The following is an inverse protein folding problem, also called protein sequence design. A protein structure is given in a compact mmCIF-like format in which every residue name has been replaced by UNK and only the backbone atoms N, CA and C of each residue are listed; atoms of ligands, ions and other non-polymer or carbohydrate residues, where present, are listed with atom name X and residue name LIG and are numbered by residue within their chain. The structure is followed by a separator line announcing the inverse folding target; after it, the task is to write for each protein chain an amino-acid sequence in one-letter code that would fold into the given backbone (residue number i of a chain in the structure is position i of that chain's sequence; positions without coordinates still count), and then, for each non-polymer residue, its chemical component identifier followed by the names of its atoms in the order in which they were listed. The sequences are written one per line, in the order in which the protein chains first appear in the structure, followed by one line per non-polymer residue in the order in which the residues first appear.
data_IF_907484735028
#
_entry.id   IF_907484735028
#
_cell.length_a   1.000
_cell.length_b   1.000
_cell.length_c   1.000
_cell.angle_alpha   90.00
_cell.angle_beta   90.00
_cell.angle_gamma   90.00
#
_symmetry.space_group_name_H-M   'P 1'
#
loop_
_entity.id
_entity.type
_entity.pdbx_description
1 polymer ?
#
# COMPACT_ATOMS: atom_id res chain seq x y z
N UNK A 1 12.36 -11.35 -13.65
CA UNK A 1 11.76 -10.62 -12.63
C UNK A 1 12.00 -8.68 -13.43
N UNK A 2 13.38 -8.77 -13.87
CA UNK A 2 13.77 -7.60 -14.80
C UNK A 2 12.14 -7.12 -15.82
N UNK A 3 11.98 -7.58 -16.62
CA UNK A 3 11.12 -7.45 -17.55
C UNK A 3 9.72 -6.48 -17.16
N UNK A 4 9.01 -7.15 -16.18
CA UNK A 4 8.54 -6.92 -15.32
C UNK A 4 8.10 -5.39 -14.58
N UNK A 5 9.57 -5.54 -14.07
CA UNK A 5 9.60 -4.04 -13.35
C UNK A 5 10.04 -2.81 -14.10
N UNK A 6 11.11 -3.27 -15.37
CA UNK A 6 10.52 -2.51 -16.80
C UNK A 6 9.82 -1.98 -17.07
N UNK A 7 8.50 -2.79 -17.11
CA UNK A 7 7.22 -2.27 -17.61
C UNK A 7 6.27 -1.77 -16.22
N UNK A 8 6.88 -1.97 -15.22
CA UNK A 8 6.20 -1.25 -14.21
C UNK A 8 6.54 0.23 -13.92
N UNK A 9 7.89 0.13 -14.22
CA UNK A 9 8.80 1.86 -14.50
C UNK A 9 8.08 2.40 -15.48
N UNK A 10 7.48 2.19 -16.63
CA UNK A 10 6.69 2.91 -17.57
C UNK A 10 5.53 3.12 -17.27
N UNK A 11 5.05 3.13 -16.11
CA UNK A 11 3.92 3.92 -15.47
C UNK A 11 4.23 4.66 -15.38
N UNK A 12 3.88 5.56 -16.73
CA UNK A 12 4.45 7.44 -16.04
C UNK A 12 3.59 8.03 -14.58
N UNK A 13 2.29 7.70 -14.54
CA UNK A 13 1.77 7.83 -13.33
C UNK A 13 2.26 7.66 -12.10
N UNK A 14 3.10 6.41 -12.19
CA UNK A 14 3.38 6.17 -10.70
C UNK A 14 5.00 6.47 -10.71
N UNK A 15 5.67 6.37 -11.57
CA UNK A 15 7.41 7.36 -11.86
C UNK A 15 7.23 7.90 -13.27
N UNK A 16 8.50 8.98 -12.65
CA UNK A 16 9.49 9.79 -13.44
C UNK A 16 10.64 9.17 -13.91
N UNK A 17 10.90 8.39 -15.00
CA UNK A 17 12.30 8.36 -15.33
C UNK A 17 13.17 9.37 -15.52
N UNK A 18 14.16 9.47 -14.93
CA UNK A 18 15.59 10.78 -15.36
C UNK A 18 16.47 10.18 -15.59
N UNK A 19 17.04 9.23 -16.08
CA UNK A 19 18.04 8.64 -16.55
C UNK A 19 17.80 6.26 -16.73
N UNK A 20 17.94 6.08 -18.12
CA UNK A 20 17.92 4.48 -18.29
C UNK A 20 19.53 4.80 -19.31
N UNK A 21 20.17 3.83 -18.51
CA UNK A 21 21.46 2.74 -18.65
C UNK A 21 21.47 1.68 -18.84
N UNK A 22 21.97 1.04 -19.69
CA UNK A 22 22.17 -0.65 -20.06
C UNK A 22 21.70 -1.38 -18.57
N UNK A 23 22.58 -1.04 -17.32
CA UNK A 23 22.33 -1.53 -15.83
C UNK A 23 21.97 -0.70 -14.95
N UNK A 24 21.17 0.06 -15.09
CA UNK A 24 20.79 1.04 -14.19
C UNK A 24 19.73 1.78 -14.62
N UNK A 25 18.71 2.13 -14.02
CA UNK A 25 17.40 2.71 -13.85
C UNK A 25 17.52 3.79 -12.76
N UNK A 26 17.12 5.27 -13.50
CA UNK A 26 17.25 6.06 -12.21
C UNK A 26 15.56 6.86 -12.34
N UNK A 27 14.85 7.15 -11.36
CA UNK A 27 13.95 7.37 -11.57
C UNK A 27 13.45 7.98 -10.18
N UNK A 28 12.10 9.04 -10.14
CA UNK A 28 11.26 9.13 -9.11
C UNK A 28 10.15 8.52 -9.24
N UNK A 29 9.38 8.72 -7.52
CA UNK A 29 8.50 8.38 -7.37
C UNK A 29 6.81 9.47 -7.68
N UNK A 30 6.34 9.42 -8.29
CA UNK A 30 5.23 10.14 -8.62
C UNK A 30 4.40 10.20 -6.88
N UNK A 31 3.54 10.89 -6.80
CA UNK A 31 2.44 10.70 -5.43
C UNK A 31 1.44 9.80 -5.17
N UNK A 32 1.25 9.12 -6.71
CA UNK A 32 0.39 7.77 -6.19
C UNK A 32 1.21 6.88 -5.52
N UNK A 33 2.45 6.80 -5.93
CA UNK A 33 3.71 5.62 -5.14
C UNK A 33 3.65 6.26 -3.98
N UNK A 34 4.40 7.37 -3.50
CA UNK A 34 4.56 8.05 -2.63
C UNK A 34 3.41 7.97 -1.30
N UNK A 35 1.78 7.71 -1.84
CA UNK A 35 0.34 7.28 -1.35
C UNK A 35 0.41 5.75 -0.84
N UNK A 36 1.05 4.79 -1.57
CA UNK A 36 1.00 3.18 -1.86
C UNK A 36 1.83 3.41 -0.50
N UNK A 37 3.22 3.65 -0.89
CA UNK A 37 4.15 3.43 0.28
C UNK A 37 3.61 3.82 1.76
N UNK A 38 3.24 5.01 1.66
CA UNK A 38 2.52 5.47 2.93
C UNK A 38 1.77 4.40 3.55
N UNK A 39 0.49 3.81 2.54
CA UNK A 39 -0.37 3.07 2.94
C UNK A 39 -0.10 1.98 3.32
N UNK A 40 0.96 1.21 2.52
CA UNK A 40 1.33 -0.02 3.07
C UNK A 40 2.33 0.07 4.92
N UNK A 41 3.08 1.23 4.66
CA UNK A 41 3.71 1.43 5.93
C UNK A 41 2.76 0.88 7.27
N UNK A 42 1.60 2.23 7.15
CA UNK A 42 0.50 2.15 8.31
C UNK A 42 -0.30 1.20 8.37
N UNK A 43 -0.57 0.11 7.50
CA UNK A 43 -1.29 -0.88 7.48
C UNK A 43 -0.22 -2.06 8.04
N UNK A 44 1.02 -2.04 7.98
CA UNK A 44 1.96 -2.93 8.38
C UNK A 44 2.47 -2.89 9.90
N UNK A 45 2.28 -1.41 10.32
CA UNK A 45 2.49 -1.07 11.72
C UNK A 45 1.35 -1.43 12.52
N UNK A 46 -0.05 -0.98 12.04
CA UNK A 46 -1.63 -0.93 12.67
C UNK A 46 -1.79 -2.97 12.66
N UNK A 47 -1.14 -3.65 11.94
CA UNK A 47 -1.42 -5.05 11.66
C UNK A 47 -0.58 -5.73 13.22
N UNK A 48 0.75 -5.23 12.84
CA UNK A 48 1.48 -6.26 13.64
C UNK A 48 1.61 -5.69 15.53
N UNK A 49 0.98 -4.04 15.74
CA UNK A 49 0.17 -3.69 17.16
C UNK A 49 -0.75 -5.03 17.07
N UNK A 50 -1.92 -4.82 15.98
CA UNK A 50 -3.10 -5.52 16.43
C UNK A 50 -2.50 -6.86 16.98
N UNK A 51 -2.03 -7.51 15.85
CA UNK A 51 -1.20 -9.03 16.56
C UNK A 51 -0.43 -9.13 17.62
N UNK A 52 0.42 -8.06 17.81
CA UNK A 52 0.86 -8.11 19.20
C UNK A 52 0.13 -7.65 20.80
N UNK A 53 -0.91 -7.30 20.60
CA UNK A 53 -1.54 -6.63 21.65
C UNK A 53 -2.71 -8.15 21.62
N UNK A 54 -3.12 -8.99 21.01
CA UNK A 54 -3.87 -9.86 21.22
C UNK A 54 -3.20 -10.71 22.05
N UNK A 55 -1.46 -10.90 22.00
CA UNK A 55 -0.23 -11.70 22.92
C UNK A 55 -0.14 -11.35 24.19
N UNK A 56 -0.48 -10.27 24.65
CA UNK A 56 -0.14 -9.40 25.35
C UNK A 56 1.41 -9.16 25.70
N UNK A 57 1.88 -8.50 24.48
CA UNK A 57 3.34 -8.55 24.30
C UNK A 57 3.12 -6.78 23.84
N UNK A 58 4.02 -5.90 24.24
CA UNK A 58 4.06 -4.59 24.24
C UNK A 58 4.96 -4.23 22.93
N UNK A 59 5.14 -3.77 21.69
CA UNK A 59 5.68 -3.08 21.45
C UNK A 59 6.33 -1.38 20.88
N UNK A 60 7.58 -1.72 21.12
CA UNK A 60 7.84 -0.22 21.40
C UNK A 60 8.45 0.30 19.57
N UNK A 61 8.41 1.42 19.32
CA UNK A 61 9.02 1.97 18.33
C UNK A 61 10.53 2.39 18.54
N UNK A 62 11.14 2.50 18.04
CA UNK A 62 12.92 3.09 17.67
C UNK A 62 13.74 2.64 19.13
N UNK A 63 13.98 1.56 19.54
CA UNK A 63 14.61 1.22 20.58
C UNK A 63 14.44 2.46 21.82
N UNK A 64 13.91 2.19 22.66
CA UNK A 64 13.31 2.87 23.51
C UNK A 64 13.23 1.63 25.08
N UNK A 65 15.25 1.03 24.66
CA UNK A 65 15.21 -0.30 25.35
C UNK A 65 15.69 0.17 26.96
N UNK A 66 16.34 1.54 27.15
CA UNK A 66 17.18 2.38 27.68
C UNK A 66 16.07 2.84 29.00
N UNK A 67 14.50 2.76 28.67
CA UNK A 67 13.29 3.41 29.67
C UNK A 67 12.62 2.68 30.41
N UNK A 68 12.65 1.38 30.24
CA UNK A 68 12.04 0.05 30.99
C UNK A 68 12.69 -0.29 32.29
N UNK A 69 12.55 0.25 33.60
CA UNK A 69 12.90 -0.17 35.05
C UNK A 69 12.46 -2.02 34.89
N UNK A 70 12.26 -2.60 33.86
CA UNK A 70 11.72 -4.07 33.92
C UNK A 70 11.74 -4.54 32.34
N UNK A 71 12.50 -4.86 31.43
CA UNK A 71 11.81 -5.93 30.48
C UNK A 71 11.17 -7.17 31.02
N UNK A 72 9.65 -6.96 30.14
CA UNK A 72 8.78 -7.62 30.08
C UNK A 72 9.87 -9.03 29.31
N UNK A 73 9.04 -9.78 29.93
CA UNK A 73 10.04 -11.68 29.45
C UNK A 73 9.56 -11.98 27.87
N UNK A 74 8.40 -11.26 27.23
CA UNK A 74 8.29 -10.97 25.87
C UNK A 74 7.80 -9.68 25.40
N UNK A 75 8.45 -9.05 24.85
CA UNK A 75 8.36 -7.77 24.17
C UNK A 75 8.95 -7.50 22.19
N UNK A 76 8.15 -6.70 21.53
CA UNK A 76 9.20 -6.34 20.30
C UNK A 76 9.35 -4.96 20.05
N UNK A 77 9.94 -4.79 19.21
CA UNK A 77 10.85 -3.48 19.01
C UNK A 77 10.53 -3.12 17.42
N UNK A 78 10.02 -2.52 17.02
CA UNK A 78 9.63 -1.68 15.76
C UNK A 78 11.17 -1.14 15.00
N UNK A 79 12.15 -1.42 14.56
CA UNK A 79 13.03 -0.34 13.52
C UNK A 79 12.62 0.27 12.36
N UNK A 80 12.64 1.20 12.10
CA UNK A 80 12.00 1.91 10.63
C UNK A 80 13.64 2.46 10.28
N UNK A 81 13.93 2.46 9.47
CA UNK A 81 14.95 3.74 8.21
C UNK A 81 13.97 3.96 7.14
N UNK A 82 13.64 4.89 7.45
CA UNK A 82 12.81 5.63 6.21
C UNK A 82 13.34 6.55 5.46
N UNK A 83 13.53 6.40 4.32
CA UNK A 83 13.36 7.70 3.14
C UNK A 83 12.54 8.70 3.27
N UNK A 84 12.89 9.86 3.39
CA UNK A 84 12.15 11.17 3.15
C UNK A 84 11.13 11.27 1.91
N UNK A 85 9.98 10.55 1.87
CA UNK A 85 9.21 10.21 0.40
C UNK A 85 8.39 11.77 0.38
N UNK A 86 8.73 12.77 1.42
CA UNK A 86 8.03 13.67 1.10
C UNK A 86 9.48 14.78 0.40
N UNK A 87 10.20 14.44 0.29
CA UNK A 87 11.42 15.03 -0.82
C UNK A 87 11.19 14.37 -2.56
N UNK A 88 11.48 14.92 -3.03
CA UNK A 88 12.18 14.82 -4.59
C UNK A 88 13.61 13.46 -4.37
N UNK A 89 13.00 12.26 -3.68
CA UNK A 89 14.05 11.01 -3.67
C UNK A 89 14.07 10.48 -4.93
N UNK A 90 15.57 10.76 -5.54
CA UNK A 90 15.94 9.77 -6.63
C UNK A 90 16.27 8.77 -5.97
N UNK A 91 15.40 7.59 -6.71
CA UNK A 91 16.11 6.30 -6.81
C UNK A 91 16.89 5.64 -7.42
N UNK A 92 17.48 4.49 -7.61
CA UNK A 92 18.28 3.83 -8.71
C UNK A 92 18.28 2.52 -9.03
N UNK A 93 17.57 1.57 -9.99
CA UNK A 93 17.32 0.38 -9.47
C UNK A 93 18.55 -0.32 -10.40
N UNK A 94 19.18 -1.29 -9.88
CA UNK A 94 20.29 -1.77 -10.79
C UNK A 94 19.37 -3.46 -11.34
N UNK A 95 19.35 -3.02 -12.63
CA UNK A 95 18.92 -3.87 -13.58
C UNK A 95 19.38 -5.51 -13.29
N UNK A 96 20.98 -5.94 -13.24
CA UNK A 96 21.45 -7.19 -12.81
C UNK A 96 20.51 -8.15 -11.69
N UNK A 97 20.70 -7.17 -10.28
CA UNK A 97 19.89 -7.45 -9.45
C UNK A 97 18.56 -7.42 -8.92
N UNK A 98 18.20 -6.51 -9.76
CA UNK A 98 16.64 -5.92 -9.32
C UNK A 98 16.95 -5.29 -8.12
N UNK A 99 17.67 -4.82 -7.10
CA UNK A 99 17.96 -4.05 -5.97
C UNK A 99 17.83 -2.93 -5.87
N UNK A 100 17.20 -1.79 -4.88
CA UNK A 100 17.48 -0.31 -4.69
C UNK A 100 18.52 -0.06 -4.36
N UNK A 101 19.86 0.86 -4.54
CA UNK A 101 20.99 1.34 -3.91
C UNK A 101 20.56 1.34 -2.49
N UNK A 102 19.25 3.11 -2.47
CA UNK A 102 18.92 3.25 -1.14
C UNK A 102 17.28 2.53 -1.63
N UNK A 103 16.99 2.16 -0.48
CA UNK A 103 15.66 1.38 -0.04
C UNK A 103 15.19 1.96 1.55
N UNK A 104 14.03 1.94 1.95
CA UNK A 104 13.31 1.68 3.31
C UNK A 104 13.01 0.69 4.00
N UNK A 105 13.66 0.04 5.01
CA UNK A 105 13.80 -0.96 6.09
C UNK A 105 12.42 -0.99 7.03
N UNK A 106 11.76 -2.09 6.80
CA UNK A 106 11.20 -1.83 8.33
C UNK A 106 11.31 -3.11 8.70
N UNK A 107 11.86 -3.01 10.14
CA UNK A 107 11.96 -4.42 10.80
C UNK A 107 11.17 -4.60 12.25
N UNK A 108 10.49 -5.64 12.46
CA UNK A 108 10.06 -6.06 13.61
C UNK A 108 11.28 -7.06 14.58
N UNK A 109 11.69 -6.86 15.74
CA UNK A 109 12.00 -7.34 16.01
C UNK A 109 11.71 -7.60 17.29
N UNK A 110 11.07 -8.90 17.78
CA UNK A 110 11.02 -9.96 18.67
C UNK A 110 11.14 -10.58 19.92
N UNK A 111 11.48 -9.97 21.45
CA UNK A 111 12.54 -10.80 22.25
C UNK A 111 11.56 -11.73 22.70
N UNK A 112 11.57 -13.18 23.03
CA UNK A 112 10.63 -14.34 23.54
C UNK A 112 11.38 -15.12 23.82
N UNK A 113 11.14 -16.12 24.54
CA UNK A 113 11.49 -17.17 25.29
C UNK A 113 12.32 -18.09 24.50
N UNK A 114 13.41 -18.73 24.63
CA UNK A 114 14.08 -19.05 23.54
C UNK A 114 13.20 -21.00 23.48
N UNK A 115 12.69 -21.75 24.72
CA UNK A 115 11.98 -22.60 24.78
C UNK A 115 10.92 -22.36 23.54
N UNK A 116 9.89 -21.53 23.38
CA UNK A 116 9.00 -21.18 22.51
C UNK A 116 9.30 -20.44 21.04
N UNK A 117 10.60 -20.37 21.05
CA UNK A 117 11.38 -19.35 19.59
C UNK A 117 10.84 -19.96 18.32
N UNK A 118 10.65 -21.22 17.71
CA UNK A 118 10.01 -21.61 16.88
C UNK A 118 9.02 -21.73 16.44
N UNK A 119 7.78 -21.81 17.63
CA UNK A 119 6.75 -21.75 17.81
C UNK A 119 6.00 -20.09 17.33
N UNK A 120 7.18 -19.25 17.77
CA UNK A 120 6.98 -17.93 17.46
C UNK A 120 7.17 -17.29 16.28
N UNK A 121 8.29 -18.07 15.96
CA UNK A 121 9.05 -17.94 14.37
C UNK A 121 7.54 -18.61 13.41
N UNK A 122 7.54 -19.92 13.46
CA UNK A 122 6.01 -20.44 12.87
C UNK A 122 4.25 -19.17 12.21
N UNK A 123 3.96 -18.90 13.86
CA UNK A 123 2.87 -17.66 14.40
C UNK A 123 2.62 -16.61 13.65
N UNK A 124 4.26 -16.13 13.58
CA UNK A 124 4.46 -14.59 13.08
C UNK A 124 4.69 -14.94 11.47
N UNK A 125 5.13 -16.17 10.89
CA UNK A 125 5.08 -16.61 9.31
C UNK A 125 3.77 -16.31 8.87
N UNK A 126 3.02 -17.26 9.44
CA UNK A 126 1.45 -17.35 9.25
C UNK A 126 0.76 -15.74 9.11
N UNK A 127 1.31 -14.83 10.30
CA UNK A 127 0.43 -13.58 9.99
C UNK A 127 0.99 -12.48 9.09
N UNK A 128 2.58 -12.58 9.26
CA UNK A 128 2.96 -11.85 7.79
C UNK A 128 2.79 -12.59 6.35
N UNK A 129 2.62 -13.66 6.55
CA UNK A 129 1.96 -14.31 5.19
C UNK A 129 0.79 -13.76 4.83
N UNK A 130 0.07 -14.30 6.01
CA UNK A 130 -1.68 -13.71 6.22
C UNK A 130 -1.93 -12.02 5.76
N UNK A 131 -1.15 -11.56 6.12
CA UNK A 131 -0.72 -10.14 6.09
C UNK A 131 -0.35 -9.40 4.54
N UNK A 132 0.00 -10.25 3.90
CA UNK A 132 0.58 -10.06 2.15
C UNK A 132 -0.72 -10.81 1.88
N UNK A 133 -1.24 -11.44 2.09
CA UNK A 133 -2.31 -12.10 1.56
C UNK A 133 -3.57 -11.11 1.51
N UNK A 134 -3.91 -10.63 2.56
CA UNK A 134 -4.98 -9.08 2.86
C UNK A 134 -4.91 -8.14 2.17
N UNK A 135 -3.51 -7.43 1.76
CA UNK A 135 -3.49 -6.15 1.38
C UNK A 135 -3.47 -6.65 -0.55
N UNK A 136 -3.17 -8.24 -1.09
CA UNK A 136 -3.57 -8.08 -2.42
C UNK A 136 -4.54 -7.98 -2.95
N UNK A 137 -4.43 -8.15 -4.59
CA UNK A 137 -5.86 -8.24 -5.03
C UNK A 137 -5.90 -10.25 -5.10
N UNK A 138 -4.70 -10.78 -5.31
CA UNK A 138 -4.30 -12.11 -5.10
C UNK A 138 -3.81 -13.06 -4.18
N UNK A 139 -4.67 -13.34 -3.23
CA UNK A 139 -4.07 -14.23 -2.05
C UNK A 139 -3.08 -15.16 -2.40
N UNK A 140 -3.34 -15.59 -3.34
CA UNK A 140 -2.21 -16.90 -3.42
C UNK A 140 -1.10 -16.32 -4.22
N UNK A 141 -0.59 -15.21 -4.93
CA UNK A 141 0.44 -14.94 -5.07
C UNK A 141 1.39 -15.26 -4.21
N UNK A 142 1.02 -14.75 -3.09
CA UNK A 142 2.32 -15.05 -1.73
C UNK A 142 2.29 -16.35 -0.97
N UNK A 143 3.09 -16.79 -0.76
CA UNK A 143 3.62 -18.03 -0.38
C UNK A 143 5.30 -18.07 0.69
N UNK A 144 5.01 -18.99 1.59
CA UNK A 144 5.90 -18.99 2.47
C UNK A 144 7.27 -20.31 1.58
N UNK A 145 8.52 -19.78 2.08
CA UNK A 145 9.62 -20.71 1.57
C UNK A 145 9.80 -22.05 2.34
N UNK A 146 10.78 -22.94 2.19
CA UNK A 146 10.99 -23.76 3.28
C UNK A 146 11.88 -23.12 4.51
N UNK A 147 12.07 -24.00 5.67
CA UNK A 147 12.55 -23.08 7.09
C UNK A 147 13.92 -23.47 7.06
N UNK A 148 14.87 -22.57 6.31
CA UNK A 148 16.33 -23.29 6.53
C UNK A 148 16.95 -23.29 7.76
N UNK A 149 17.35 -24.08 8.75
CA UNK A 149 17.48 -24.08 9.69
C UNK A 149 19.10 -24.26 10.00
N UNK A 150 19.71 -23.04 10.82
CA UNK A 150 21.41 -23.41 10.38
C UNK A 150 22.11 -22.86 11.94
N UNK A 151 22.48 -23.92 12.55
CA UNK A 151 23.50 -23.53 14.35
C UNK A 151 22.93 -22.22 15.07
N UNK A 152 21.59 -23.04 15.95
CA UNK A 152 20.11 -22.08 16.28
C UNK A 152 19.60 -20.72 15.90
N UNK A 153 20.03 -20.88 14.22
CA UNK A 153 19.55 -19.88 13.79
C UNK A 153 18.42 -20.79 12.56
N UNK A 154 17.46 -19.73 12.44
CA UNK A 154 16.41 -20.00 11.36
C UNK A 154 15.90 -19.23 10.39
N UNK A 155 15.86 -19.30 9.24
CA UNK A 155 15.41 -18.07 8.20
C UNK A 155 14.08 -18.73 7.13
N UNK A 156 13.08 -17.98 7.21
CA UNK A 156 12.07 -18.33 6.23
C UNK A 156 11.54 -17.30 5.47
N UNK A 157 11.66 -16.93 3.88
CA UNK A 157 10.93 -16.22 3.54
C UNK A 157 9.88 -15.83 2.58
N UNK A 158 8.80 -14.89 2.77
CA UNK A 158 7.63 -14.98 2.31
C UNK A 158 7.79 -14.63 0.57
N UNK A 159 7.31 -15.10 -0.20
CA UNK A 159 7.92 -15.32 -1.82
C UNK A 159 6.32 -14.94 -2.39
N UNK A 160 6.66 -13.93 -3.42
CA UNK A 160 5.69 -13.69 -4.29
C UNK A 160 5.90 -14.41 -5.45
N UNK A 161 5.00 -14.97 -6.07
CA UNK A 161 4.91 -15.90 -7.17
C UNK A 161 4.40 -15.00 -8.88
N UNK A 162 5.51 -14.55 -9.29
CA UNK A 162 5.15 -13.93 -10.01
C UNK A 162 5.49 -15.16 -11.38
N UNK A 163 4.90 -14.22 -12.50
CA UNK A 163 5.58 -15.12 -13.94
C UNK A 163 7.12 -15.22 -14.16
N UNK A 164 7.75 -14.07 -13.85
CA UNK A 164 8.95 -14.47 -14.00
C UNK A 164 9.99 -15.06 -12.98
N UNK A 165 9.11 -15.78 -12.08
CA UNK A 165 9.74 -16.54 -10.90
C UNK A 165 9.59 -16.15 -9.23
N UNK A 166 9.72 -16.55 -8.56
CA UNK A 166 9.62 -16.72 -7.13
C UNK A 166 10.38 -15.62 -7.13
N UNK A 167 10.10 -14.13 -5.97
CA UNK A 167 10.78 -13.38 -4.82
C UNK A 167 10.71 -12.78 -4.08
N UNK A 168 11.23 -13.05 -3.28
CA UNK A 168 11.25 -12.59 -1.64
C UNK A 168 10.58 -11.25 -1.27
N UNK A 169 9.78 -11.44 -0.84
CA UNK A 169 9.30 -9.78 -0.42
C UNK A 169 9.00 -9.59 0.86
N UNK A 170 9.51 -10.50 1.84
CA UNK A 170 9.65 -10.49 3.34
C UNK A 170 10.54 -11.71 4.13
N UNK A 171 11.71 -10.93 4.48
CA UNK A 171 12.78 -12.20 5.34
C UNK A 171 11.87 -12.37 6.94
N UNK A 172 12.03 -13.78 7.44
CA UNK A 172 11.45 -13.50 9.15
C UNK A 172 13.12 -14.70 9.12
N UNK A 173 13.44 -14.18 10.46
CA UNK A 173 15.03 -14.72 11.17
C UNK A 173 14.50 -14.80 12.37
N UNK A 174 14.96 -15.83 12.49
CA UNK A 174 15.23 -16.64 14.39
C UNK A 174 16.84 -16.57 14.76
N UNK A 175 17.06 -15.93 15.68
CA UNK A 175 18.28 -16.32 16.26
C UNK A 175 18.60 -16.41 18.03
N UNK A 176 19.00 -17.56 18.17
CA UNK A 176 18.60 -18.44 19.59
C UNK A 176 19.85 -17.74 20.52
N UNK A 177 19.75 -17.03 21.28
CA UNK A 177 20.95 -16.60 22.61
C UNK A 177 20.96 -17.73 23.30
N UNK A 178 21.46 -18.64 23.53
CA UNK A 178 21.40 -19.86 24.67
C UNK A 178 21.93 -18.99 26.02
N UNK A 179 23.06 -18.43 26.26
CA UNK A 179 23.45 -17.32 27.07
C UNK A 179 22.22 -16.75 27.82
N UNK A 180 21.16 -15.43 27.51
CA UNK A 180 20.36 -15.34 28.04
C UNK A 180 18.76 -16.49 28.55
N UNK A 181 18.96 -17.50 27.82
CA UNK A 181 17.36 -18.44 27.39
C UNK A 181 16.38 -17.42 26.58
N UNK A 182 16.85 -17.10 25.78
CA UNK A 182 16.15 -15.90 25.05
C UNK A 182 15.90 -16.55 23.32
N UNK A 183 15.27 -16.13 22.38
CA UNK A 183 15.55 -15.79 20.81
C UNK A 183 14.80 -14.31 20.46
N UNK A 184 15.87 -14.14 19.51
CA UNK A 184 14.79 -12.78 19.11
C UNK A 184 14.49 -12.94 17.52
N UNK A 185 13.08 -12.96 17.29
CA UNK A 185 12.52 -13.02 16.45
C UNK A 185 12.80 -11.90 15.12
N UNK A 186 13.18 -11.66 14.16
CA UNK A 186 13.33 -10.17 13.49
C UNK A 186 11.89 -10.45 11.95
N UNK A 187 11.32 -10.14 11.95
CA UNK A 187 10.79 -9.82 10.70
C UNK A 187 10.95 -8.40 9.48
N UNK A 188 11.86 -8.72 8.93
CA UNK A 188 12.32 -7.48 7.44
C UNK A 188 11.94 -7.39 6.13
N UNK A 189 11.15 -6.31 5.73
CA UNK A 189 10.54 -6.08 4.96
C UNK A 189 11.09 -4.42 4.05
N UNK A 190 10.92 -4.99 2.48
CA UNK A 190 11.53 -3.31 2.02
C UNK A 190 10.15 -2.83 1.50
N UNK A 191 10.36 -1.28 1.96
CA UNK A 191 8.59 -0.83 1.18
C UNK A 191 8.65 -0.96 -0.61
N UNK A 192 9.89 -0.72 -0.97
CA UNK A 192 9.92 -0.02 -2.17
C UNK A 192 9.60 -1.32 -2.82
N UNK A 193 10.13 -2.53 -2.45
CA UNK A 193 10.12 -4.11 -3.10
C UNK A 193 8.51 -4.19 -3.12
N UNK A 194 7.94 -3.80 -1.20
CA UNK A 194 6.65 -3.81 -1.33
C UNK A 194 5.63 -3.35 -2.50
N UNK A 195 6.10 -2.46 -2.42
CA UNK A 195 5.24 -1.23 -4.09
C UNK A 195 5.41 -2.11 -5.20
N UNK A 196 6.66 -2.47 -5.36
CA UNK A 196 6.32 -3.16 -6.42
C UNK A 196 5.79 -4.20 -6.49
N UNK A 197 5.70 -5.32 -5.93
CA UNK A 197 5.24 -6.18 -5.42
C UNK A 197 3.79 -5.95 -5.52
N UNK A 198 2.91 -5.46 -5.08
CA UNK A 198 1.59 -4.61 -5.03
C UNK A 198 1.37 -4.22 -6.46
N UNK A 199 2.04 -3.45 -7.24
CA UNK A 199 2.03 -3.06 -8.53
C UNK A 199 1.78 -3.85 -9.36
N UNK A 200 2.82 -4.99 -9.04
CA UNK A 200 2.88 -6.41 -10.12
C UNK A 200 1.59 -7.17 -10.06
N UNK A 201 0.97 -7.07 -8.87
CA UNK A 201 -0.38 -7.94 -8.33
C UNK A 201 -1.30 -6.80 -9.08
N UNK A 202 -1.17 -5.86 -9.05
CA UNK A 202 -2.09 -5.04 -9.38
C UNK A 202 -2.86 -4.85 -11.40
N UNK A 203 -1.38 -5.14 -11.76
CA UNK A 203 -1.10 -5.11 -13.43
C UNK A 203 -1.49 -6.99 -13.69
N UNK A 204 -0.92 -7.74 -13.14
CA UNK A 204 -1.44 -8.98 -13.37
C UNK A 204 -2.89 -9.09 -13.28
N UNK A 205 -3.87 -8.62 -12.78
CA UNK A 205 -5.37 -8.35 -12.37
C UNK A 205 -6.24 -7.78 -13.64
N UNK A 206 -5.11 -6.97 -14.23
CA UNK A 206 -6.42 -5.75 -15.03
C UNK A 206 -7.13 -6.90 -16.18
N UNK A 207 -8.45 -7.49 -15.64
CA UNK A 207 -9.08 -7.79 -16.90
C UNK A 207 -10.19 -6.92 -17.75
N UNK A 208 -10.02 -5.57 -17.13
CA UNK A 208 -9.96 -4.61 -18.13
C UNK A 208 -8.72 -3.89 -18.68
N UNK A 209 -8.86 -3.20 -19.86
CA UNK A 209 -7.58 -2.45 -20.23
C UNK A 209 -7.94 -1.38 -19.57
N UNK A 210 -6.84 -0.85 -18.97
CA UNK A 210 -6.03 0.29 -18.41
C UNK A 210 -6.96 0.61 -16.64
N UNK A 211 -7.12 -0.76 -16.40
CA UNK A 211 -7.76 -0.58 -14.96
C UNK A 211 -6.37 -1.06 -13.79
N UNK A 212 -5.75 -0.40 -13.26
CA UNK A 212 -4.90 -0.86 -12.00
C UNK A 212 -6.26 -1.51 -10.93
N UNK A 213 -5.98 -3.02 -10.67
CA UNK A 213 -6.64 -2.77 -9.43
C UNK A 213 -6.07 -2.74 -8.26
N UNK A 214 -6.51 -2.39 -6.78
CA UNK A 214 -5.15 -2.54 -5.68
C UNK A 214 -6.57 -2.78 -4.92
N UNK A 215 -6.31 -3.21 -3.73
CA UNK A 215 -6.78 -3.65 -2.58
C UNK A 215 -7.17 -2.21 -2.14
N UNK A 216 -8.56 -2.21 -1.06
CA UNK A 216 -8.92 -0.81 -0.92
C UNK A 216 -8.04 0.08 0.22
N UNK A 217 -7.19 -0.93 1.01
CA UNK A 217 -6.24 -0.76 2.24
C UNK A 217 -5.28 0.20 1.59
N UNK A 218 -4.53 -0.36 0.10
CA UNK A 218 -3.49 -0.13 -0.29
C UNK A 218 -3.74 0.96 -1.48
N UNK A 219 -4.73 0.83 -2.51
CA UNK A 219 -5.14 2.00 -3.04
C UNK A 219 -4.59 3.19 -2.90
N UNK A 220 -4.03 4.21 -3.86
CA UNK A 220 -3.14 5.33 -3.34
C UNK A 220 -4.86 6.58 -3.44
N UNK A 221 -5.67 6.50 -3.66
CA UNK A 221 -6.60 7.34 -4.21
C UNK A 221 -7.81 6.22 -3.42
N UNK A 222 -9.22 6.85 -2.92
CA UNK A 222 -10.18 5.87 -2.63
C UNK A 222 -11.27 6.24 -3.43
N UNK A 223 -11.36 7.93 -4.30
CA UNK A 223 -12.12 8.27 -4.28
C UNK A 223 -11.54 9.39 -6.17
N UNK A 224 -12.13 9.64 -7.25
CA UNK A 224 -12.32 10.66 -8.27
C UNK A 224 -12.98 11.44 -8.09
N UNK A 225 -13.18 12.34 -8.83
CA UNK A 225 -14.39 13.08 -9.24
C UNK A 225 -14.07 13.48 -10.75
N UNK A 226 -15.44 13.09 -11.35
CA UNK A 226 -15.11 13.00 -12.87
C UNK A 226 -16.73 14.41 -13.09
N UNK A 227 -16.59 15.00 -14.22
CA UNK A 227 -17.62 16.15 -14.95
C UNK A 227 -17.82 15.57 -16.10
N UNK A 228 -19.28 15.09 -16.31
CA UNK A 228 -20.32 14.87 -17.55
C UNK A 228 -20.68 16.16 -17.96
N UNK A 229 -19.72 17.09 -18.20
CA UNK A 229 -20.07 18.71 -18.65
C UNK A 229 -19.97 18.44 -20.02
N UNK A 230 -21.34 18.48 -20.88
CA UNK A 230 -21.17 18.63 -22.79
C UNK A 230 -20.90 20.42 -22.66
N UNK A 231 -20.09 20.63 -24.54
CA UNK A 231 -19.56 21.54 -24.36
C UNK A 231 -20.24 22.80 -24.49
N UNK A 232 -21.52 22.79 -24.19
CA UNK A 232 -22.82 23.85 -24.12
C UNK A 232 -23.38 23.79 -22.56
N UNK A 233 -23.25 23.37 -21.50
CA UNK A 233 -23.66 23.08 -20.66
C UNK A 233 -23.32 24.77 -20.24
N UNK A 234 -24.49 25.36 -19.24
CA UNK A 234 -24.96 26.55 -19.25
C UNK A 234 -24.25 26.89 -17.41
N UNK A 235 -23.99 25.59 -17.02
CA UNK A 235 -23.78 25.51 -15.81
C UNK A 235 -22.52 24.97 -15.40
N UNK A 236 -21.70 24.40 -16.44
CA UNK A 236 -20.54 24.08 -16.21
C UNK A 236 -19.60 25.04 -15.27
N UNK A 237 -19.21 25.70 -14.94
CA UNK A 237 -18.29 26.42 -13.91
C UNK A 237 -19.07 26.38 -12.67
N UNK A 238 -20.14 26.12 -12.43
CA UNK A 238 -20.69 25.98 -10.87
C UNK A 238 -20.06 24.23 -10.51
N UNK A 239 -20.56 23.40 -11.69
CA UNK A 239 -20.29 21.87 -11.03
C UNK A 239 -18.57 21.78 -11.26
N UNK A 240 -17.30 22.61 -11.57
CA UNK A 240 -16.41 22.33 -11.25
C UNK A 240 -16.41 23.57 -9.80
N UNK A 241 -17.37 24.34 -9.31
CA UNK A 241 -16.78 24.81 -8.36
C UNK A 241 -17.72 23.46 -6.91
N UNK A 242 -18.67 23.03 -7.61
CA UNK A 242 -19.37 21.96 -6.44
C UNK A 242 -18.02 21.13 -6.27
N UNK A 243 -17.15 20.13 -7.51
CA UNK A 243 -16.57 19.71 -7.57
C UNK A 243 -15.44 19.54 -6.40
N UNK A 244 -14.86 21.06 -6.30
CA UNK A 244 -13.40 21.44 -5.51
C UNK A 244 -14.10 21.26 -4.11
N UNK A 245 -15.48 22.06 -4.19
CA UNK A 245 -16.08 22.03 -2.72
C UNK A 245 -16.27 20.40 -2.05
N UNK A 246 -16.58 19.66 -2.91
CA UNK A 246 -16.64 18.13 -2.69
C UNK A 246 -15.15 17.81 -2.32
N UNK A 247 -14.38 17.72 -3.06
CA UNK A 247 -12.66 17.65 -2.52
C UNK A 247 -12.13 17.94 -1.55
N UNK A 248 -12.21 19.55 -1.25
CA UNK A 248 -11.91 19.75 -0.17
C UNK A 248 -12.68 19.45 1.08
N UNK A 249 -14.24 18.27 1.10
CA UNK A 249 -14.76 18.33 2.47
C UNK A 249 -14.08 16.81 2.24
N UNK A 250 -13.61 16.14 1.32
CA UNK A 250 -13.11 14.52 1.33
C UNK A 250 -11.52 14.48 2.15
N UNK A 251 -11.52 15.61 1.92
CA UNK A 251 -9.91 15.67 2.13
C UNK A 251 -9.13 15.95 3.51
N UNK A 252 -10.83 16.92 4.16
CA UNK A 252 -10.99 17.78 5.42
C UNK A 252 -11.02 15.97 6.14
N UNK A 253 -11.95 15.14 5.75
CA UNK A 253 -12.28 14.12 6.14
C UNK A 253 -11.11 12.83 5.82
N UNK A 254 -10.27 13.15 5.58
CA UNK A 254 -8.62 12.39 5.27
C UNK A 254 -9.29 11.69 4.25
N UNK A 255 -9.84 11.57 3.35
CA UNK A 255 -10.06 10.61 2.10
C UNK A 255 -9.18 10.82 1.15
N UNK A 256 -8.67 10.27 0.63
CA UNK A 256 -7.48 10.77 -0.56
C UNK A 256 -8.60 10.46 -1.53
N UNK A 257 -8.43 11.84 -2.29
CA UNK A 257 -9.01 12.03 -3.65
C UNK A 257 -8.76 12.34 -4.91
N UNK A 258 -8.55 12.23 -5.42
CA UNK A 258 -7.84 12.48 -7.43
C UNK A 258 -8.97 13.35 -8.06
N UNK A 259 -8.58 14.21 -8.67
CA UNK A 259 -8.79 15.31 -9.50
C UNK A 259 -8.77 15.29 -10.83
N UNK A 260 -9.14 14.47 -12.18
CA UNK A 260 -8.58 14.23 -13.31
C UNK A 260 -8.69 15.79 -14.06
N UNK A 261 -8.18 15.98 -15.21
CA UNK A 261 -8.04 17.32 -16.18
C UNK A 261 -9.74 17.61 -16.42
N UNK A 262 -10.16 18.77 -15.83
CA UNK A 262 -11.86 18.70 -16.12
C UNK A 262 -11.84 19.10 -17.93
N UNK A 263 -10.84 19.49 -18.27
CA UNK A 263 -10.94 19.57 -19.66
C UNK A 263 -11.27 18.54 -20.42
N UNK A 264 -11.11 17.15 -20.21
CA UNK A 264 -10.86 15.82 -20.88
C UNK A 264 -12.22 15.52 -20.78
N UNK A 265 -12.79 14.71 -22.02
CA UNK A 265 -14.30 14.21 -21.87
C UNK A 265 -14.08 13.33 -20.68
N UNK A 266 -15.47 13.00 -19.88
CA UNK A 266 -15.61 12.28 -19.01
C UNK A 266 -15.10 10.63 -19.09
N UNK A 267 -15.22 10.37 -20.35
CA UNK A 267 -14.34 8.78 -20.44
C UNK A 267 -13.01 8.91 -20.09
N UNK A 268 -12.42 10.28 -20.93
CA UNK A 268 -10.90 9.91 -20.90
C UNK A 268 -10.54 10.21 -19.27
N UNK A 269 -11.44 11.22 -18.49
CA UNK A 269 -10.80 11.33 -16.91
C UNK A 269 -11.61 10.09 -15.97
N UNK A 270 -12.35 8.92 -16.35
CA UNK A 270 -12.90 7.81 -15.88
C UNK A 270 -11.38 7.11 -16.13
N UNK A 271 -10.94 6.86 -16.87
CA UNK A 271 -9.81 6.13 -17.79
C UNK A 271 -8.37 6.34 -17.10
N UNK A 272 -8.26 7.98 -16.43
CA UNK A 272 -7.11 8.41 -15.97
C UNK A 272 -7.38 7.69 -14.07
N UNK A 273 -8.73 7.86 -13.50
CA UNK A 273 -8.45 7.38 -12.26
C UNK A 273 -8.33 6.07 -12.17
N UNK A 274 -8.81 5.35 -13.51
CA UNK A 274 -8.70 3.64 -13.45
C UNK A 274 -7.19 3.41 -13.18
N UNK A 275 -6.14 3.91 -14.10
CA UNK A 275 -4.82 3.88 -14.42
C UNK A 275 -4.38 3.55 -12.57
N UNK A 276 -4.78 4.94 -12.30
CA UNK A 276 -4.34 5.31 -11.03
C UNK A 276 -4.97 4.26 -10.32
N UNK A 277 -5.78 3.27 -10.41
CA UNK A 277 -6.49 2.50 -9.60
C UNK A 277 -6.78 3.30 -8.16
N UNK A 278 -8.10 4.31 -8.77
CA UNK A 278 -8.84 4.78 -7.76
C UNK A 278 -10.23 3.15 -7.78
N UNK A 279 -10.80 3.56 -6.41
CA UNK A 279 -11.66 2.43 -6.11
C UNK A 279 -13.10 2.96 -6.47
N UNK A 280 -13.37 4.19 -6.45
CA UNK A 280 -15.33 4.99 -6.96
C UNK A 280 -14.77 6.28 -7.61
N UNK A 281 -15.55 6.32 -8.53
CA UNK A 281 -15.54 7.61 -8.96
C UNK A 281 -16.53 8.35 -8.84
N UNK A 282 -16.84 9.72 -8.49
CA UNK A 282 -17.83 10.35 -8.37
C UNK A 282 -18.11 11.32 -9.37
N UNK A 283 -19.21 11.08 -10.32
CA UNK A 283 -19.55 11.59 -11.69
C UNK A 283 -20.39 12.52 -11.57
N UNK A 284 -20.33 13.78 -11.19
CA UNK A 284 -21.49 14.83 -11.14
C UNK A 284 -21.58 15.68 -12.42
N UNK A 285 -22.47 16.10 -12.54
CA UNK A 285 -23.16 16.44 -13.69
C UNK A 285 -24.23 17.84 -13.26
N UNK A 286 -25.18 18.23 -13.85
CA UNK A 286 -26.09 19.66 -13.50
C UNK A 286 -27.04 19.08 -12.75
N UNK A 287 -27.67 17.63 -13.10
CA UNK A 287 -28.18 17.37 -11.56
C UNK A 287 -27.51 17.36 -10.34
N UNK A 288 -26.69 16.88 -9.99
CA UNK A 288 -25.94 17.01 -8.46
C UNK A 288 -26.12 18.73 -8.18
N UNK A 289 -26.58 19.77 -9.08
CA UNK A 289 -26.85 21.18 -8.70
C UNK A 289 -28.24 20.77 -8.62
N UNK A 290 -28.40 20.65 -9.14
CA UNK A 290 -30.54 20.84 -9.34
C UNK A 290 -31.05 19.84 -7.90
N UNK A 291 -30.71 18.73 -7.71
CA UNK A 291 -30.98 18.29 -6.88
C UNK A 291 -30.11 17.19 -6.05
N UNK A 292 -29.38 17.55 -6.05
CA UNK A 292 -27.71 17.19 -4.78
C UNK A 292 -27.73 15.81 -5.55
N UNK A 293 -27.65 15.14 -6.05
CA UNK A 293 -27.88 13.65 -6.22
C UNK A 293 -26.70 13.69 -7.76
N UNK A 294 -25.78 12.39 -7.21
CA UNK A 294 -24.64 12.17 -8.44
C UNK A 294 -24.53 10.79 -8.40
N UNK A 295 -23.89 9.92 -9.59
CA UNK A 295 -23.60 8.89 -9.59
C UNK A 295 -22.10 8.64 -9.33
N UNK A 296 -22.08 7.52 -8.57
CA UNK A 296 -21.18 7.01 -7.87
C UNK A 296 -20.58 5.79 -8.83
N UNK A 297 -19.88 5.50 -8.85
CA UNK A 297 -19.39 4.42 -9.85
C UNK A 297 -17.98 3.61 -9.71
N UNK A 298 -18.38 2.48 -8.83
CA UNK A 298 -17.27 1.51 -8.62
C UNK A 298 -16.21 0.78 -9.63
N UNK A 299 -14.74 1.67 -9.35
CA UNK A 299 -13.87 0.67 -10.46
C UNK A 299 -13.67 -0.60 -10.64
N UNK A 300 -14.10 -1.25 -9.83
CA UNK A 300 -14.27 -2.78 -10.40
C UNK A 300 -15.54 -3.41 -11.09
N UNK A 301 -16.24 -3.04 -10.59
CA UNK A 301 -17.95 -3.80 -11.11
C UNK A 301 -18.52 -2.91 -12.07
N UNK A 302 -17.69 -1.23 -12.63
CA UNK A 302 -18.74 -0.30 -13.23
C UNK A 302 -20.40 -0.19 -12.97
N UNK A 303 -20.60 -0.70 -11.79
CA UNK A 303 -21.95 -0.27 -11.06
C UNK A 303 -22.32 0.96 -10.67
N UNK A 304 -23.46 1.72 -10.72
CA UNK A 304 -23.36 2.80 -10.38
C UNK A 304 -24.39 2.66 -9.42
N UNK A 305 -24.14 3.99 -8.10
CA UNK A 305 -25.19 4.01 -7.43
C UNK A 305 -25.73 5.82 -7.39
N UNK A 306 -26.63 6.23 -6.93
CA UNK A 306 -27.14 7.50 -6.72
C UNK A 306 -26.39 7.59 -5.39
N UNK A 307 -25.83 8.86 -5.18
CA UNK A 307 -25.64 9.56 -3.87
C UNK A 307 -25.56 11.34 -3.29
N UNK A 308 -26.32 11.20 -2.33
CA UNK A 308 -26.26 12.62 -1.95
C UNK A 308 -24.91 13.49 -1.62
N UNK A 309 -25.17 14.70 -2.14
CA UNK A 309 -24.24 15.61 -2.03
C UNK A 309 -23.66 15.99 -0.18
N UNK A 310 -24.77 15.53 0.25
CA UNK A 310 -24.62 16.11 1.65
C UNK A 310 -24.09 15.07 2.66
N UNK A 311 -24.26 13.51 2.04
CA UNK A 311 -23.93 12.63 2.97
C UNK A 311 -22.80 11.63 2.46
N UNK A 312 -22.15 12.02 1.22
CA UNK A 312 -21.41 12.22 0.36
C UNK A 312 -20.22 11.40 1.51
N UNK A 313 -19.39 12.27 1.93
CA UNK A 313 -18.29 12.15 2.88
C UNK A 313 -18.53 11.07 4.18
N UNK A 314 -19.78 10.86 4.46
CA UNK A 314 -19.92 9.89 5.22
C UNK A 314 -19.81 8.45 4.49
N UNK A 315 -20.57 8.45 3.83
CA UNK A 315 -20.50 7.31 2.94
C UNK A 315 -19.58 7.09 2.13
N UNK A 316 -18.36 7.52 1.80
CA UNK A 316 -17.03 7.84 1.29
C UNK A 316 -16.55 7.23 2.53
N UNK A 317 -16.39 7.71 3.73
CA UNK A 317 -15.42 6.97 4.79
C UNK A 317 -15.92 5.67 5.07
N UNK A 318 -17.08 5.31 4.78
CA UNK A 318 -17.72 3.53 4.97
C UNK A 318 -17.07 2.86 4.10
N UNK A 319 -16.93 2.93 2.72
CA UNK A 319 -16.51 2.13 1.64
C UNK A 319 -15.34 2.23 1.72
N UNK A 320 -14.68 3.25 1.85
CA UNK A 320 -12.86 3.53 2.32
C UNK A 320 -12.09 2.63 3.22
N UNK A 321 -13.21 1.84 3.83
CA UNK A 321 -12.61 0.81 4.96
C UNK A 321 -11.80 2.09 6.06
N UNK A 322 -12.69 3.37 5.89
CA UNK A 322 -11.81 3.97 7.60
C UNK A 322 -12.48 3.54 8.82
N UNK A 323 -12.09 2.47 9.48
CA UNK A 323 -12.46 2.20 10.60
C UNK A 323 -12.23 3.60 11.65
N UNK A 324 -13.36 3.90 11.94
CA UNK A 324 -13.48 5.38 13.27
C UNK A 324 -12.49 4.42 14.38
N UNK A 325 -10.90 4.83 14.04
CA UNK A 325 -9.93 4.96 14.76
C UNK A 325 -10.55 5.29 16.35
N UNK A 326 -10.89 5.01 17.18
CA UNK A 326 -11.51 5.03 18.40
C UNK A 326 -9.97 5.51 19.47
#
# INVERSE_FOLDING_TARGET
MNIEINKLLQLKQFFTILQSQENRVKFKMREPSKLIIKNIHVDWLQYNHIKSDKHHMPIYLNDLKHKLEHNPSTFGIVKQELLDYRKDVTLELKSQSCDLVKKSLLALELTVPHQYGMQYLMQWQRYRKYWWSSISTTPSLFSTDEIKYDNNCANVDIVAQFSTGPSPVETLSFEGNINKNTCTLTCTMNLEHALFALLLDGMSNSNKEDYLRFHRKIAPYKISIALNIGRETINGGLVCKLASSLYQRLESSKISTWLPDFSLPLDMQVKEGLGMGVLYTAILDERALEYGLFDLMNSSTTLMEKVHVADFCKYASLISGKEVIV
#
